data_IF_858989817582
#
_entry.id   IF_858989817582
#
_cell.length_a   1.000
_cell.length_b   1.000
_cell.length_c   1.000
_cell.angle_alpha   90.00
_cell.angle_beta   90.00
_cell.angle_gamma   90.00
#
_symmetry.space_group_name_H-M   'P 1'
#
loop_
_entity.id
_entity.type
_entity.pdbx_description
1 polymer ?
#
# COMPACT_ATOMS: atom_id res chain seq x y z
N UNK A 1 11.58 -14.77 -24.65
CA UNK A 1 12.53 -13.89 -24.19
C UNK A 1 11.61 -13.01 -22.79
N UNK A 2 10.89 -12.47 -23.31
CA UNK A 2 10.28 -11.19 -22.26
C UNK A 2 10.09 -11.63 -20.75
N UNK A 3 9.52 -13.67 -20.60
CA UNK A 3 9.46 -13.56 -19.99
C UNK A 3 10.96 -14.39 -18.80
N UNK A 4 11.47 -14.32 -19.43
CA UNK A 4 13.31 -14.47 -18.59
C UNK A 4 13.75 -13.29 -18.32
N UNK A 5 13.07 -11.99 -18.48
CA UNK A 5 13.69 -10.47 -18.19
C UNK A 5 13.23 -10.09 -17.21
N UNK A 6 11.84 -10.78 -17.28
CA UNK A 6 11.17 -9.97 -15.88
C UNK A 6 11.37 -10.76 -14.47
N UNK A 7 11.91 -11.81 -14.57
CA UNK A 7 12.21 -12.98 -13.44
C UNK A 7 13.78 -12.69 -12.89
N UNK A 8 14.35 -12.31 -13.99
CA UNK A 8 15.58 -11.47 -13.71
C UNK A 8 15.45 -9.99 -13.41
N UNK A 9 14.25 -9.11 -13.72
CA UNK A 9 14.41 -8.15 -13.00
C UNK A 9 13.96 -8.35 -11.60
N UNK A 10 12.86 -8.90 -11.07
CA UNK A 10 12.44 -8.86 -9.76
C UNK A 10 13.47 -9.75 -8.91
N UNK A 11 14.64 -10.97 -9.09
CA UNK A 11 15.71 -11.19 -8.49
C UNK A 11 16.54 -10.12 -8.24
N UNK A 12 16.70 -8.78 -9.04
CA UNK A 12 18.18 -7.86 -9.15
C UNK A 12 17.80 -6.55 -7.46
N UNK A 13 16.56 -6.32 -7.48
CA UNK A 13 16.21 -5.32 -6.13
C UNK A 13 16.80 -6.20 -5.24
N UNK A 14 17.29 -7.40 -4.74
CA UNK A 14 17.46 -7.17 -3.31
C UNK A 14 19.09 -6.16 -2.58
N UNK A 15 18.24 -5.02 -2.28
CA UNK A 15 19.57 -4.24 -1.91
C UNK A 15 20.68 -4.85 -1.07
N UNK A 16 22.26 -4.53 -1.42
CA UNK A 16 23.39 -5.11 -0.55
C UNK A 16 23.17 -4.04 0.79
N UNK A 17 22.98 -4.86 1.81
CA UNK A 17 23.48 -3.82 3.01
C UNK A 17 24.62 -4.18 3.56
N UNK A 18 25.73 -3.41 2.98
CA UNK A 18 27.09 -3.42 3.60
C UNK A 18 27.55 -3.04 4.38
N UNK A 19 27.24 -3.83 5.50
CA UNK A 19 27.69 -3.91 7.16
C UNK A 19 29.25 -4.39 7.16
N UNK A 20 30.28 -2.92 7.05
CA UNK A 20 31.53 -3.26 7.20
C UNK A 20 32.22 -1.63 7.41
N UNK A 21 32.40 -1.00 8.98
CA UNK A 21 32.82 -0.39 9.72
C UNK A 21 33.99 -0.97 10.36
N UNK A 22 35.49 -0.79 9.55
CA UNK A 22 36.67 -1.03 10.55
C UNK A 22 36.66 -0.31 11.50
N UNK A 23 36.48 0.09 13.05
CA UNK A 23 36.87 0.78 13.26
C UNK A 23 38.46 0.94 13.93
N UNK A 24 39.85 2.02 13.66
CA UNK A 24 40.89 1.62 14.16
C UNK A 24 41.16 2.12 15.69
N UNK A 25 41.13 1.42 16.78
CA UNK A 25 41.38 1.75 17.67
C UNK A 25 42.62 1.43 18.48
N UNK A 26 43.46 2.47 18.76
CA UNK A 26 45.03 2.27 19.61
C UNK A 26 45.41 3.78 19.69
N UNK A 27 45.46 4.23 21.10
CA UNK A 27 46.54 4.89 21.93
C UNK A 27 46.20 5.18 23.11
N UNK A 28 47.10 5.20 23.88
CA UNK A 28 47.06 5.56 25.83
C UNK A 28 46.75 4.68 26.64
N UNK A 29 47.30 4.60 27.66
CA UNK A 29 47.03 3.53 28.36
C UNK A 29 46.59 4.35 29.93
N UNK A 30 46.14 3.63 30.78
CA UNK A 30 46.40 3.69 31.93
C UNK A 30 45.12 4.79 32.53
N UNK A 31 44.64 4.92 33.65
CA UNK A 31 44.69 4.37 35.33
C UNK A 31 44.21 2.98 36.00
N UNK A 32 44.76 2.93 37.06
CA UNK A 32 44.26 1.68 37.97
C UNK A 32 43.36 1.40 38.33
N UNK A 33 42.44 0.72 39.05
CA UNK A 33 41.86 -0.22 40.66
C UNK A 33 41.18 -0.27 41.03
N UNK A 34 40.70 -1.10 41.34
CA UNK A 34 39.32 -2.02 42.26
C UNK A 34 37.90 -1.66 41.62
N UNK A 35 37.29 -2.49 42.44
CA UNK A 35 36.79 -3.41 43.32
C UNK A 35 36.42 -4.71 43.18
N UNK A 36 36.75 -5.89 44.19
CA UNK A 36 35.61 -7.20 43.81
C UNK A 36 34.50 -7.46 43.59
N UNK A 37 34.40 -8.50 43.03
CA UNK A 37 33.16 -9.89 43.50
C UNK A 37 31.92 -9.51 44.33
N UNK A 38 30.80 -10.17 43.53
CA UNK A 38 30.53 -11.67 43.81
C UNK A 38 30.09 -12.82 43.02
N UNK A 39 29.71 -13.60 43.71
CA UNK A 39 29.35 -14.83 42.81
C UNK A 39 28.63 -15.80 43.72
N UNK A 40 26.98 -16.33 43.10
CA UNK A 40 26.82 -17.35 43.01
C UNK A 40 25.54 -17.68 42.05
N UNK A 41 24.73 -18.63 41.24
CA UNK A 41 24.99 -19.76 41.37
C UNK A 41 23.94 -20.70 41.74
N UNK A 42 23.91 -22.11 41.18
CA UNK A 42 23.01 -22.98 41.36
C UNK A 42 21.54 -22.84 40.47
N UNK A 43 20.86 -23.74 39.32
CA UNK A 43 21.34 -25.06 39.02
C UNK A 43 20.58 -26.21 39.34
N UNK A 44 19.72 -26.45 38.56
CA UNK A 44 19.00 -27.57 38.28
C UNK A 44 18.12 -27.89 37.12
N UNK A 45 17.49 -28.76 35.92
CA UNK A 45 17.21 -29.90 36.46
C UNK A 45 16.45 -30.49 36.72
N UNK A 46 15.95 -31.55 36.31
CA UNK A 46 15.55 -32.20 35.03
C UNK A 46 13.85 -32.51 34.21
N UNK A 47 13.59 -33.53 33.58
CA UNK A 47 13.58 -34.80 32.89
C UNK A 47 12.64 -34.69 31.72
N UNK A 48 13.27 -36.11 31.02
CA UNK A 48 12.44 -36.43 29.93
C UNK A 48 11.19 -37.19 29.84
N UNK A 49 10.31 -37.15 28.99
CA UNK A 49 9.34 -38.62 28.16
C UNK A 49 9.40 -38.79 27.20
N UNK A 50 9.51 -39.77 26.35
CA UNK A 50 9.70 -40.04 25.18
C UNK A 50 7.80 -40.82 24.79
N UNK A 51 7.34 -41.15 23.33
CA UNK A 51 6.81 -41.34 23.26
C UNK A 51 6.44 -41.18 21.38
N UNK A 52 6.13 -41.72 19.99
CA UNK A 52 6.44 -42.51 19.46
C UNK A 52 5.13 -43.43 18.71
N UNK A 53 5.29 -44.18 17.65
CA UNK A 53 5.15 -45.08 16.79
C UNK A 53 4.09 -44.61 15.67
N UNK A 54 4.09 -44.42 14.77
CA UNK A 54 3.88 -45.04 13.37
C UNK A 54 1.74 -44.75 12.43
N UNK A 55 2.58 -45.21 11.10
CA UNK A 55 1.56 -45.16 9.73
C UNK A 55 0.27 -44.31 9.87
N UNK A 56 0.10 -44.19 8.58
CA UNK A 56 0.63 -45.09 7.44
C UNK A 56 0.21 -44.93 5.67
N UNK A 57 0.84 -45.02 5.38
CA UNK A 57 0.64 -45.15 3.22
C UNK A 57 -0.02 -45.72 2.86
N UNK A 58 -1.20 -45.10 2.55
CA UNK A 58 -1.79 -46.64 1.43
C UNK A 58 -2.25 -45.83 -0.32
N UNK A 59 -2.01 -46.32 -1.00
CA UNK A 59 -1.82 -46.11 -2.20
C UNK A 59 -3.33 -46.18 -2.91
N UNK A 60 -4.00 -45.61 -4.03
CA UNK A 60 -5.25 -46.22 -4.36
C UNK A 60 -5.11 -45.55 -5.75
N UNK A 61 -5.48 -46.48 -6.98
CA UNK A 61 -5.59 -46.55 -8.18
C UNK A 61 -7.22 -46.69 -8.73
N UNK A 62 -7.35 -45.30 -9.42
CA UNK A 62 -8.69 -45.77 -10.69
C UNK A 62 -8.54 -45.25 -11.88
N UNK A 63 -8.19 -45.65 -12.84
CA UNK A 63 -8.82 -44.87 -14.32
C UNK A 63 -10.35 -44.57 -14.55
N UNK A 64 -9.92 -43.09 -15.23
CA UNK A 64 -11.70 -43.59 -16.00
C UNK A 64 -11.24 -42.42 -16.84
N UNK A 65 -12.07 -42.69 -18.31
CA UNK A 65 -11.70 -42.55 -19.58
C UNK A 65 -13.35 -42.50 -19.70
N UNK A 66 -13.92 -41.40 -20.63
CA UNK A 66 -14.40 -41.43 -22.45
C UNK A 66 -13.95 -40.65 -22.84
N UNK A 67 -13.64 -41.11 -24.15
CA UNK A 67 -14.48 -41.42 -25.53
C UNK A 67 -15.06 -40.48 -26.36
N UNK A 68 -14.45 -40.53 -27.58
CA UNK A 68 -15.24 -39.54 -28.82
C UNK A 68 -16.12 -40.49 -29.35
N UNK A 69 -17.42 -40.04 -30.01
CA UNK A 69 -18.24 -40.69 -30.87
C UNK A 69 -17.81 -40.48 -32.21
N UNK A 70 -17.11 -41.66 -33.08
CA UNK A 70 -17.11 -41.59 -34.19
C UNK A 70 -18.29 -42.41 -34.84
N UNK A 71 -19.22 -41.66 -36.30
CA UNK A 71 -20.37 -42.36 -36.58
C UNK A 71 -20.35 -41.53 -38.24
N UNK A 72 -20.51 -43.16 -39.01
CA UNK A 72 -20.20 -42.94 -40.84
C UNK A 72 -21.74 -43.67 -41.17
N UNK A 73 -21.45 -43.34 -42.06
CA UNK A 73 -22.25 -43.98 -43.47
C UNK A 73 -23.69 -44.07 -43.76
N UNK A 74 -23.98 -43.36 -45.12
CA UNK A 74 -24.48 -43.73 -45.89
C UNK A 74 -26.31 -43.41 -46.23
N UNK A 75 -26.43 -42.97 -47.54
CA UNK A 75 -27.51 -43.25 -48.97
C UNK A 75 -29.46 -43.67 -48.40
N UNK A 76 -30.04 -42.64 -48.62
CA UNK A 76 -30.37 -43.07 -50.00
C UNK A 76 -31.15 -41.86 -50.87
N UNK A 77 -30.83 -41.53 -52.02
CA UNK A 77 -32.29 -40.72 -52.90
C UNK A 77 -33.14 -39.40 -53.25
N UNK A 78 -33.56 -38.71 -53.54
CA UNK A 78 -34.24 -38.70 -54.39
C UNK A 78 -34.09 -37.25 -55.45
N UNK A 79 -34.48 -37.33 -56.36
CA UNK A 79 -34.06 -36.30 -57.64
C UNK A 79 -34.69 -35.09 -57.71
N UNK A 80 -34.45 -34.11 -58.09
CA UNK A 80 -34.84 -33.28 -59.65
C UNK A 80 -33.71 -32.81 -60.15
N UNK A 81 -33.74 -31.61 -61.20
CA UNK A 81 -32.88 -31.36 -62.12
C UNK A 81 -32.73 -29.75 -62.05
N UNK A 82 -31.46 -29.14 -62.36
CA UNK A 82 -31.37 -27.78 -63.36
C UNK A 82 -29.96 -27.73 -63.69
N UNK A 83 -29.37 -26.80 -64.32
CA UNK A 83 -27.81 -26.65 -64.53
C UNK A 83 -27.45 -24.89 -64.24
N UNK A 84 -26.61 -24.87 -63.74
CA UNK A 84 -25.81 -23.46 -64.16
C UNK A 84 -24.61 -23.38 -63.59
N UNK A 85 -23.28 -22.88 -64.27
CA UNK A 85 -22.33 -22.49 -63.67
C UNK A 85 -21.19 -22.69 -62.95
N UNK A 86 -19.77 -22.84 -63.54
CA UNK A 86 -18.51 -23.37 -62.84
C UNK A 86 -17.81 -21.92 -62.56
N UNK A 87 -17.74 -21.85 -61.50
CA UNK A 87 -17.02 -20.54 -60.67
C UNK A 87 -16.92 -20.78 -59.65
N UNK A 88 -15.70 -21.82 -58.68
CA UNK A 88 -15.51 -21.65 -56.94
C UNK A 88 -14.45 -20.58 -56.62
N UNK A 89 -15.12 -19.78 -56.02
CA UNK A 89 -14.03 -18.66 -55.94
C UNK A 89 -12.79 -18.78 -54.94
N UNK A 90 -12.02 -18.15 -55.15
CA UNK A 90 -9.93 -18.32 -54.93
C UNK A 90 -10.53 -17.71 -53.34
N UNK A 91 -11.66 -17.64 -52.95
CA UNK A 91 -11.30 -16.22 -51.80
C UNK A 91 -10.90 -16.97 -50.11
N UNK A 92 -11.19 -18.34 -49.43
CA UNK A 92 -11.09 -18.82 -48.49
C UNK A 92 -9.42 -19.12 -48.36
N UNK A 93 -8.51 -19.20 -48.95
CA UNK A 93 -7.10 -19.57 -48.95
C UNK A 93 -6.36 -17.85 -49.26
N UNK A 94 -6.89 -16.84 -49.70
CA UNK A 94 -6.26 -15.50 -49.20
C UNK A 94 -6.55 -15.05 -47.57
N UNK A 95 -8.20 -15.49 -47.38
CA UNK A 95 -8.64 -15.11 -46.05
C UNK A 95 -7.35 -15.77 -44.98
N UNK A 96 -6.99 -16.60 -45.44
CA UNK A 96 -6.09 -16.96 -44.10
C UNK A 96 -4.58 -17.00 -43.85
N UNK A 97 -4.08 -16.21 -45.04
CA UNK A 97 -2.82 -15.90 -45.13
C UNK A 97 -2.92 -14.23 -45.03
N UNK A 98 -4.21 -13.95 -45.15
CA UNK A 98 -3.91 -12.08 -44.80
C UNK A 98 -4.56 -12.00 -42.89
N UNK A 99 -5.21 -12.96 -42.66
CA UNK A 99 -5.43 -12.87 -40.89
C UNK A 99 -3.82 -13.33 -40.42
N UNK A 100 -3.05 -14.32 -40.74
CA UNK A 100 -1.23 -14.07 -40.64
C UNK A 100 -0.56 -13.28 -40.27
N UNK A 101 -1.13 -12.14 -41.92
CA UNK A 101 0.17 -11.30 -42.09
C UNK A 101 -0.13 -9.90 -41.12
N UNK A 102 -1.44 -9.83 -40.75
CA UNK A 102 -2.02 -8.82 -39.67
C UNK A 102 -1.61 -9.10 -38.60
N UNK A 103 -1.32 -10.56 -37.86
CA UNK A 103 -1.15 -10.57 -36.63
C UNK A 103 0.52 -10.48 -36.42
N UNK A 104 0.81 -10.77 -37.70
CA UNK A 104 2.23 -10.42 -37.00
C UNK A 104 2.89 -8.81 -37.90
N UNK A 105 2.04 -8.06 -38.05
CA UNK A 105 2.32 -6.92 -38.40
C UNK A 105 1.61 -5.81 -37.25
N UNK A 106 0.87 -6.57 -36.39
CA UNK A 106 1.19 -5.71 -34.69
C UNK A 106 2.10 -5.84 -33.72
N UNK A 107 3.92 -6.44 -34.17
CA UNK A 107 4.35 -5.42 -33.35
C UNK A 107 4.57 -4.50 -33.64
N UNK A 108 3.84 -3.14 -32.36
CA UNK A 108 4.62 -2.31 -32.24
C UNK A 108 5.42 -2.03 -32.34
N UNK A 109 5.81 -1.25 -33.23
CA UNK A 109 7.62 -0.49 -33.99
C UNK A 109 7.37 0.38 -32.36
N UNK A 110 8.06 0.26 -31.37
CA UNK A 110 8.61 1.54 -30.52
C UNK A 110 9.38 2.71 -31.35
N UNK A 111 8.93 3.43 -30.78
CA UNK A 111 9.56 4.68 -31.11
C UNK A 111 11.14 4.62 -31.08
N UNK A 112 11.79 5.57 -31.92
CA UNK A 112 12.97 5.93 -31.40
C UNK A 112 13.28 6.48 -30.15
N UNK A 113 12.25 7.47 -29.61
CA UNK A 113 11.76 8.01 -28.45
C UNK A 113 12.30 7.23 -27.66
N UNK A 114 10.96 5.65 -27.34
CA UNK A 114 10.76 4.68 -25.99
C UNK A 114 12.16 4.01 -26.44
N UNK A 115 12.96 3.68 -27.19
CA UNK A 115 14.23 2.76 -27.45
C UNK A 115 15.14 3.63 -26.88
N UNK A 116 15.23 4.78 -26.66
CA UNK A 116 16.25 6.04 -25.79
C UNK A 116 15.76 6.06 -24.48
N UNK A 117 14.67 5.94 -24.00
CA UNK A 117 14.05 6.65 -22.61
C UNK A 117 14.32 4.53 -22.10
N UNK A 118 14.35 3.38 -22.91
CA UNK A 118 14.28 2.23 -21.71
C UNK A 118 15.86 2.22 -21.98
N UNK A 119 16.52 2.77 -22.83
CA UNK A 119 18.04 2.25 -22.78
C UNK A 119 18.52 3.22 -21.95
N UNK A 120 18.09 4.57 -21.62
CA UNK A 120 18.56 5.72 -20.61
C UNK A 120 17.75 4.60 -18.55
N UNK A 121 16.86 4.02 -18.77
CA UNK A 121 16.65 3.46 -18.27
C UNK A 121 17.28 2.25 -17.07
N UNK A 122 17.70 1.62 -18.25
CA UNK A 122 18.76 0.93 -18.25
C UNK A 122 20.13 1.38 -17.28
N UNK A 123 20.44 2.05 -18.08
CA UNK A 123 21.66 2.69 -17.72
C UNK A 123 21.44 3.41 -16.18
N UNK A 124 20.12 4.04 -15.55
CA UNK A 124 19.73 4.02 -14.52
C UNK A 124 19.73 3.07 -13.69
N UNK A 125 19.21 1.77 -13.37
CA UNK A 125 19.04 0.71 -12.81
C UNK A 125 20.48 0.20 -12.81
N UNK A 126 21.29 -0.06 -13.62
CA UNK A 126 22.79 -0.10 -13.88
C UNK A 126 23.83 0.75 -12.87
N UNK A 127 23.25 1.84 -12.94
CA UNK A 127 24.11 3.16 -12.47
C UNK A 127 25.51 3.41 -13.48
N UNK A 128 25.52 2.91 -14.60
CA UNK A 128 26.52 3.26 -15.95
C UNK A 128 26.50 4.67 -16.44
N UNK A 129 27.35 5.07 -16.57
CA UNK A 129 27.82 6.73 -17.02
C UNK A 129 27.17 7.51 -16.34
N UNK A 130 26.94 7.87 -15.27
CA UNK A 130 26.31 8.25 -13.88
C UNK A 130 27.31 9.39 -13.45
N UNK A 131 26.43 11.04 -13.90
CA UNK A 131 27.85 12.35 -13.38
C UNK A 131 27.21 12.68 -11.78
N UNK A 132 26.03 12.25 -11.24
CA UNK A 132 25.41 12.61 -10.23
C UNK A 132 25.13 11.78 -9.21
N UNK A 133 25.60 11.65 -8.05
CA UNK A 133 25.18 11.09 -6.75
C UNK A 133 24.20 11.85 -5.62
N UNK A 134 22.99 11.13 -5.60
CA UNK A 134 22.12 11.63 -4.56
C UNK A 134 21.73 10.93 -3.47
N UNK A 135 22.11 11.47 -2.04
CA UNK A 135 21.85 10.34 -0.68
C UNK A 135 21.07 11.50 0.06
N UNK A 136 19.75 10.58 0.58
CA UNK A 136 18.46 11.20 0.67
C UNK A 136 19.27 10.70 2.19
N UNK A 137 18.92 11.53 3.11
CA UNK A 137 18.91 10.90 4.62
C UNK A 137 17.98 11.67 5.36
N UNK A 138 17.21 10.57 6.35
CA UNK A 138 15.95 11.04 7.14
C UNK A 138 16.22 10.79 8.24
N UNK A 139 15.44 11.43 9.06
CA UNK A 139 15.02 11.10 10.93
C UNK A 139 13.98 10.09 11.09
N UNK A 140 14.41 8.79 11.11
CA UNK A 140 13.65 7.45 11.58
C UNK A 140 14.07 6.34 11.01
N UNK A 141 12.67 5.65 9.59
CA UNK A 141 12.99 4.48 9.47
C UNK A 141 13.73 4.28 8.32
N UNK A 142 14.10 5.34 7.47
CA UNK A 142 14.90 5.83 6.00
C UNK A 142 16.30 5.84 6.34
N UNK A 143 16.93 4.36 5.99
CA UNK A 143 18.06 4.39 5.85
C UNK A 143 18.43 4.82 4.85
N UNK A 144 19.94 5.26 4.98
CA UNK A 144 20.82 6.50 3.58
C UNK A 144 20.19 6.15 2.50
N UNK A 145 19.60 6.70 1.69
CA UNK A 145 19.20 5.97 0.79
C UNK A 145 20.29 6.55 -0.74
N UNK A 146 20.88 6.01 -1.04
CA UNK A 146 22.13 6.82 -2.39
C UNK A 146 21.82 6.11 -3.62
N UNK A 147 21.78 7.27 -4.72
CA UNK A 147 21.32 7.00 -6.05
C UNK A 147 22.19 7.69 -6.48
N UNK A 148 22.93 6.54 -7.92
CA UNK A 148 23.60 6.94 -8.71
C UNK A 148 22.62 7.67 -9.89
N UNK A 149 23.18 8.70 -10.40
CA UNK A 149 22.23 9.63 -11.57
C UNK A 149 22.69 10.22 -12.55
N UNK A 150 22.29 10.80 -13.66
CA UNK A 150 22.46 11.51 -14.31
C UNK A 150 22.30 12.71 -14.24
N UNK A 151 22.56 14.13 -14.48
CA UNK A 151 22.37 15.59 -14.35
C UNK A 151 21.17 16.08 -15.17
N UNK A 152 21.73 15.49 -16.45
CA UNK A 152 21.24 15.92 -17.64
C UNK A 152 19.66 15.07 -17.69
N UNK A 153 19.07 14.24 -16.52
CA UNK A 153 17.76 13.81 -16.67
C UNK A 153 17.37 14.27 -15.42
N UNK A 154 18.26 14.40 -14.56
CA UNK A 154 17.95 14.58 -13.08
C UNK A 154 17.21 16.34 -12.65
N UNK A 155 17.66 17.30 -13.92
CA UNK A 155 16.71 18.40 -13.66
C UNK A 155 15.27 18.44 -14.67
N UNK A 156 15.09 17.76 -15.13
CA UNK A 156 13.51 17.29 -15.22
C UNK A 156 12.76 17.58 -13.77
N UNK A 157 13.32 17.22 -12.50
CA UNK A 157 13.02 17.83 -11.41
C UNK A 157 13.14 18.83 -10.90
N UNK A 158 12.30 20.14 -10.89
CA UNK A 158 12.82 21.47 -10.21
C UNK A 158 13.39 21.83 -8.61
N UNK A 159 13.34 20.62 -7.85
CA UNK A 159 14.37 20.37 -6.62
C UNK A 159 15.54 20.04 -7.28
N UNK A 160 16.16 18.99 -8.27
CA UNK A 160 17.14 18.31 -8.44
C UNK A 160 17.68 19.71 -9.39
N UNK A 161 17.39 20.23 -10.65
CA UNK A 161 17.76 21.09 -10.96
C UNK A 161 18.13 22.78 -10.31
N UNK A 162 17.54 22.91 -9.33
CA UNK A 162 18.19 24.12 -8.21
C UNK A 162 19.18 23.82 -7.71
N UNK A 163 19.37 22.23 -6.61
CA UNK A 163 20.13 21.92 -5.75
C UNK A 163 21.08 21.40 -6.39
N UNK A 164 21.45 20.88 -7.87
CA UNK A 164 22.69 21.02 -8.59
C UNK A 164 23.31 22.47 -9.37
N UNK A 165 22.30 23.32 -9.59
CA UNK A 165 23.05 24.10 -10.10
C UNK A 165 23.56 25.30 -8.65
N UNK A 166 23.28 24.95 -7.57
CA UNK A 166 23.78 25.79 -6.14
C UNK A 166 24.90 25.05 -5.96
N UNK A 167 24.88 23.56 -6.35
CA UNK A 167 26.13 23.00 -5.50
C UNK A 167 27.32 23.33 -6.28
N UNK A 168 26.81 23.43 -7.79
CA UNK A 168 28.37 23.62 -8.93
C UNK A 168 28.34 25.15 -8.60
N UNK A 169 27.90 25.65 -8.79
CA UNK A 169 28.06 27.02 -8.39
C UNK A 169 29.25 27.65 -7.21
N UNK A 170 28.42 27.16 -6.22
CA UNK A 170 29.61 26.89 -4.95
C UNK A 170 30.96 26.01 -4.62
N UNK A 171 31.15 25.49 -6.09
CA UNK A 171 32.23 24.08 -6.56
C UNK A 171 32.83 24.93 -7.68
N UNK A 172 32.76 26.10 -8.08
CA UNK A 172 33.16 26.39 -9.23
C UNK A 172 35.14 26.30 -9.64
N UNK A 173 36.02 26.08 -8.08
CA UNK A 173 37.10 26.07 -8.12
C UNK A 173 37.72 24.30 -8.34
N UNK A 174 36.61 23.49 -8.37
CA UNK A 174 37.04 22.31 -7.73
C UNK A 174 36.14 21.48 -8.84
N UNK A 175 36.73 20.66 -10.43
CA UNK A 175 36.60 19.71 -11.39
C UNK A 175 36.60 18.31 -10.87
N UNK A 176 35.26 18.12 -10.07
CA UNK A 176 34.98 16.45 -9.34
C UNK A 176 34.32 16.03 -10.88
N UNK A 177 34.84 14.62 -10.96
CA UNK A 177 33.64 13.79 -12.11
C UNK A 177 32.18 13.51 -11.63
N UNK A 178 31.89 13.67 -10.48
CA UNK A 178 30.75 13.31 -9.99
C UNK A 178 30.52 13.86 -8.87
N UNK A 179 29.48 14.77 -9.12
CA UNK A 179 29.06 15.96 -7.82
C UNK A 179 28.13 14.92 -6.97
N UNK A 180 28.67 15.17 -5.83
CA UNK A 180 27.46 14.13 -4.50
C UNK A 180 26.92 15.47 -3.85
N UNK A 181 25.47 14.92 -3.86
CA UNK A 181 24.15 15.77 -3.02
C UNK A 181 23.83 15.51 -2.01
N UNK A 182 23.72 15.75 -1.11
CA UNK A 182 22.76 15.47 0.06
C UNK A 182 21.65 16.10 0.18
N UNK A 183 20.67 14.73 0.54
CA UNK A 183 19.19 15.71 0.45
C UNK A 183 18.38 15.44 2.28
N UNK A 184 18.02 16.26 3.13
CA UNK A 184 17.87 15.80 4.10
C UNK A 184 15.66 15.41 3.66
N UNK A 185 15.53 14.67 4.53
CA UNK A 185 13.88 14.25 4.62
C UNK A 185 13.30 14.09 6.03
N UNK A 186 12.15 14.80 5.77
CA UNK A 186 11.52 14.99 7.15
C UNK A 186 10.21 14.34 7.28
N UNK A 187 10.14 13.46 5.80
CA UNK A 187 8.27 13.10 5.65
C UNK A 187 8.50 11.51 5.77
N UNK A 188 8.04 10.43 6.65
CA UNK A 188 8.14 9.49 6.73
C UNK A 188 7.36 8.06 5.92
N UNK A 189 7.09 9.11 5.34
CA UNK A 189 5.93 8.18 3.72
C UNK A 189 6.94 8.10 3.03
N UNK A 190 8.10 9.12 3.04
CA UNK A 190 9.16 9.07 1.76
C UNK A 190 10.40 7.85 2.22
N UNK A 191 10.06 6.42 0.77
CA UNK A 191 10.92 5.37 1.04
C UNK A 191 11.97 5.40 -0.01
N UNK A 192 13.07 4.57 -0.13
CA UNK A 192 13.78 4.18 -0.77
C UNK A 192 13.17 3.66 -2.26
N UNK A 193 12.09 2.50 -2.27
CA UNK A 193 11.25 2.75 -3.19
C UNK A 193 10.17 3.15 -3.92
N UNK A 194 10.01 4.18 -3.04
CA UNK A 194 9.21 5.19 -3.33
C UNK A 194 9.81 6.35 -4.59
N UNK A 195 11.50 6.70 -3.65
CA UNK A 195 12.05 7.33 -4.16
C UNK A 195 12.58 6.80 -5.31
N UNK A 196 13.26 5.35 -6.06
CA UNK A 196 13.59 4.72 -7.10
C UNK A 196 12.52 4.98 -8.18
N UNK A 197 10.94 4.82 -7.79
CA UNK A 197 10.78 4.98 -8.89
C UNK A 197 10.17 6.26 -9.46
N UNK A 198 10.19 7.14 -8.56
CA UNK A 198 9.92 9.08 -8.44
C UNK A 198 11.36 9.34 -9.59
N UNK A 199 12.76 8.67 -9.17
CA UNK A 199 13.76 9.35 -9.35
C UNK A 199 13.68 8.47 -11.43
N UNK A 200 12.97 7.18 -11.10
CA UNK A 200 12.94 6.33 -12.80
C UNK A 200 12.33 7.27 -13.81
N UNK A 201 11.11 7.70 -12.77
CA UNK A 201 10.75 8.33 -13.42
C UNK A 201 10.83 10.01 -14.51
N UNK A 202 11.92 9.54 -14.20
CA UNK A 202 12.68 11.15 -14.69
C UNK A 202 13.04 10.72 -16.75
N UNK A 203 13.86 9.43 -16.44
CA UNK A 203 14.55 8.92 -17.24
C UNK A 203 13.11 8.10 -18.34
N UNK A 204 12.14 7.41 -17.90
CA UNK A 204 10.98 7.07 -18.59
C UNK A 204 9.83 6.46 -17.84
N UNK A 205 8.65 6.50 -18.46
CA UNK A 205 6.92 6.45 -17.84
C UNK A 205 7.04 4.72 -17.85
N UNK A 206 8.00 4.53 -17.89
CA UNK A 206 8.21 2.32 -17.68
C UNK A 206 8.12 2.48 -16.09
N UNK A 207 8.95 3.49 -15.54
CA UNK A 207 8.20 3.20 -13.72
C UNK A 207 7.32 2.96 -13.11
N UNK A 208 6.00 3.44 -14.21
CA UNK A 208 4.37 3.35 -13.68
C UNK A 208 4.22 1.87 -13.96
N UNK A 209 5.34 1.17 -14.60
CA UNK A 209 4.78 -0.43 -14.59
C UNK A 209 5.06 -1.14 -12.97
N UNK A 210 6.12 -0.73 -12.51
CA UNK A 210 6.14 -1.26 -10.94
C UNK A 210 5.05 -0.65 -9.95
N UNK A 211 4.04 0.33 -10.41
CA UNK A 211 3.15 0.75 -9.92
C UNK A 211 1.85 -0.12 -10.10
N UNK A 212 1.70 -0.09 -11.36
CA UNK A 212 0.20 -1.27 -11.66
C UNK A 212 0.71 -2.82 -11.75
N UNK A 213 1.31 -3.10 -11.86
CA UNK A 213 1.88 -4.38 -11.95
C UNK A 213 2.39 -5.15 -10.34
N UNK A 214 1.76 -4.22 -9.55
CA UNK A 214 1.69 -5.02 -8.09
C UNK A 214 1.10 -6.24 -7.85
N UNK A 215 2.10 -7.63 -7.59
CA UNK A 215 0.98 -8.75 -7.17
C UNK A 215 0.10 -8.62 -6.76
N UNK A 216 -0.46 -8.17 -6.15
CA UNK A 216 -1.88 -7.71 -5.21
C UNK A 216 -1.88 -6.49 -5.21
N UNK A 217 -2.66 -5.05 -6.45
CA UNK A 217 -3.43 -4.30 -6.21
C UNK A 217 -3.84 -3.90 -5.09
N UNK A 218 -4.75 -4.50 -4.20
CA UNK A 218 -5.61 -4.53 -2.81
C UNK A 218 -4.91 -4.87 -1.44
N UNK A 219 -3.85 -4.54 -1.25
CA UNK A 219 -2.96 -5.00 -0.51
C UNK A 219 -2.29 -4.32 0.33
N UNK A 220 -2.08 -3.79 1.32
CA UNK A 220 -1.38 -3.18 2.40
C UNK A 220 0.10 -2.44 1.91
N UNK A 221 0.66 -3.41 1.35
CA UNK A 221 2.26 -3.06 0.30
C UNK A 221 1.59 -2.46 -0.70
N UNK A 222 1.00 -2.61 -1.32
CA UNK A 222 0.32 -1.76 -2.45
C UNK A 222 0.11 -0.43 -2.17
N UNK A 223 -0.66 -0.26 -1.12
CA UNK A 223 -1.32 1.13 -0.35
C UNK A 223 -0.34 1.85 0.77
N UNK A 224 1.05 0.91 0.55
CA UNK A 224 1.90 1.82 1.41
C UNK A 224 3.18 2.28 -0.03
N UNK A 225 2.97 1.18 -0.87
CA UNK A 225 3.92 1.79 -2.09
C UNK A 225 3.27 3.20 -3.19
N UNK A 226 1.89 3.23 -2.98
CA UNK A 226 1.40 4.29 -3.51
C UNK A 226 1.58 5.62 -2.63
N UNK A 227 1.46 5.76 -1.61
CA UNK A 227 1.61 6.80 -0.31
C UNK A 227 3.21 7.20 -0.74
N UNK A 228 3.82 6.32 -0.45
CA UNK A 228 5.23 6.41 -0.51
C UNK A 228 5.35 7.26 -2.00
N UNK A 229 5.15 6.91 -3.36
CA UNK A 229 5.35 7.04 -4.78
C UNK A 229 4.70 8.50 -4.68
N UNK A 230 3.76 8.63 -4.00
CA UNK A 230 3.08 10.10 -3.71
C UNK A 230 3.33 11.38 -2.90
N UNK A 231 4.44 10.86 -2.01
CA UNK A 231 5.39 11.64 -1.23
C UNK A 231 6.68 12.13 -1.79
N UNK A 232 7.08 11.03 -2.66
CA UNK A 232 8.32 11.01 -3.04
C UNK A 232 8.14 11.55 -4.27
N UNK A 233 6.90 11.99 -5.10
CA UNK A 233 6.63 12.37 -6.16
C UNK A 233 6.17 14.04 -6.14
N UNK A 234 6.02 14.46 -4.59
CA UNK A 234 5.65 15.55 -4.16
C UNK A 234 6.51 16.28 -3.98
N UNK A 235 7.74 15.68 -3.28
CA UNK A 235 9.09 16.10 -2.41
C UNK A 235 10.07 16.50 -3.64
N UNK A 236 10.16 15.25 -4.84
CA UNK A 236 10.91 16.10 -5.70
C UNK A 236 10.25 16.79 -7.09
N UNK A 237 8.88 17.33 -6.77
CA UNK A 237 7.82 18.36 -7.01
C UNK A 237 8.14 17.97 -8.71
N UNK A 238 7.23 16.70 -8.92
CA UNK A 238 6.86 15.77 -10.16
C UNK A 238 5.07 15.84 -10.45
N UNK A 239 4.96 17.22 -10.69
CA UNK A 239 3.12 17.12 -10.46
C UNK A 239 2.28 15.36 -11.48
N UNK A 240 2.94 15.44 -12.77
CA UNK A 240 2.14 13.87 -13.53
C UNK A 240 2.11 12.65 -12.40
N UNK A 241 3.47 12.28 -11.75
CA UNK A 241 3.73 11.33 -11.06
C UNK A 241 3.13 11.72 -9.93
N UNK A 242 2.61 12.47 -9.59
CA UNK A 242 1.53 13.16 -8.14
C UNK A 242 0.18 12.58 -8.67
N UNK A 243 -0.59 13.34 -10.07
CA UNK A 243 -1.56 12.90 -10.10
C UNK A 243 -2.09 11.52 -10.60
N UNK A 244 -0.96 10.83 -11.07
CA UNK A 244 -0.37 8.94 -11.26
C UNK A 244 -0.69 8.45 -10.12
N UNK A 245 -0.37 9.18 -9.03
CA UNK A 245 -0.03 7.90 -7.81
C UNK A 245 -1.26 8.46 -6.98
N UNK A 246 -1.92 9.96 -6.57
CA UNK A 246 -2.85 10.39 -6.18
C UNK A 246 -4.31 9.56 -6.89
N UNK A 247 -4.49 9.49 -8.41
CA UNK A 247 -5.60 8.54 -9.00
C UNK A 247 -5.60 6.85 -8.59
N UNK A 248 -4.65 6.75 -8.01
CA UNK A 248 -4.36 5.38 -7.72
C UNK A 248 -4.53 4.84 -6.41
N UNK A 249 -4.43 6.06 -5.73
CA UNK A 249 -4.76 5.75 -4.53
C UNK A 249 -6.53 6.40 -4.67
N UNK A 250 -7.04 6.92 -5.35
CA UNK A 250 -8.84 7.24 -4.81
C UNK A 250 -9.14 5.68 -5.52
N UNK A 251 -8.87 4.70 -6.85
CA UNK A 251 -9.47 3.62 -7.01
C UNK A 251 -9.05 2.67 -5.96
N UNK A 252 -7.77 2.94 -5.01
CA UNK A 252 -7.09 1.67 -3.94
C UNK A 252 -7.77 1.71 -2.78
N UNK A 253 -8.45 3.03 -2.41
CA UNK A 253 -9.37 2.91 -1.02
C UNK A 253 -10.67 2.25 -0.58
N UNK A 254 -10.98 1.26 -0.39
CA UNK A 254 -11.72 0.35 -0.13
C UNK A 254 -11.90 -0.03 1.43
N UNK A 255 -12.87 -1.04 1.23
CA UNK A 255 -12.77 -1.55 2.85
C UNK A 255 -11.17 -2.28 3.09
N UNK A 256 -10.48 -2.98 2.27
CA UNK A 256 -9.28 -3.75 2.54
C UNK A 256 -8.17 -2.82 3.29
N UNK A 257 -8.29 -1.57 2.64
CA UNK A 257 -6.87 -0.70 2.42
C UNK A 257 -7.20 0.71 3.69
N UNK A 258 -8.69 0.82 3.63
CA UNK A 258 -9.04 1.89 3.99
C UNK A 258 -8.44 2.59 5.38
N UNK A 259 -8.07 1.60 6.33
CA UNK A 259 -7.24 1.52 7.62
C UNK A 259 -5.93 2.37 7.44
N UNK A 260 -5.38 1.53 6.84
CA UNK A 260 -3.93 2.28 6.01
C UNK A 260 -3.96 4.20 6.10
N UNK A 261 -5.12 4.05 4.83
CA UNK A 261 -5.74 5.44 4.79
C UNK A 261 -5.71 6.01 5.62
N UNK A 262 -6.24 5.72 6.75
CA UNK A 262 -6.67 6.76 7.89
C UNK A 262 -5.76 6.45 8.96
N UNK A 263 -4.83 5.58 8.74
CA UNK A 263 -3.29 5.97 9.32
C UNK A 263 -2.55 7.29 8.83
N UNK A 264 -2.12 6.92 7.43
CA UNK A 264 -1.90 8.39 6.55
C UNK A 264 -2.36 9.45 6.83
N UNK A 265 -3.70 9.38 6.91
CA UNK A 265 -4.40 10.89 6.74
C UNK A 265 -4.84 11.36 7.68
N UNK A 266 -4.23 10.38 9.16
CA UNK A 266 -3.82 11.37 10.22
C UNK A 266 -2.61 11.69 11.02
N UNK A 267 -1.81 11.62 10.12
CA UNK A 267 -0.67 12.41 10.36
C UNK A 267 -0.68 14.09 10.61
N UNK A 268 0.69 14.25 11.57
CA UNK A 268 0.41 15.98 11.87
C UNK A 268 0.87 16.48 10.32
N UNK A 269 -0.35 17.52 10.13
CA UNK A 269 0.04 18.88 8.63
C UNK A 269 -0.53 17.92 8.06
N UNK A 270 -0.66 16.86 7.98
CA UNK A 270 -0.87 15.81 6.32
C UNK A 270 -2.17 16.75 5.70
N UNK A 271 -3.29 17.80 5.87
CA UNK A 271 -4.07 17.90 5.24
C UNK A 271 -2.71 19.60 4.52
N UNK A 272 -1.95 19.83 4.74
CA UNK A 272 -1.16 20.83 4.19
C UNK A 272 -0.32 20.28 3.61
N UNK A 273 0.17 19.21 3.14
CA UNK A 273 1.91 18.27 3.31
C UNK A 273 1.56 18.08 1.46
N UNK A 274 0.68 17.55 0.83
CA UNK A 274 0.85 17.39 -0.09
C UNK A 274 -0.18 18.71 -1.23
N UNK A 275 -0.78 19.38 -0.87
CA UNK A 275 -1.61 20.12 -1.43
C UNK A 275 -2.85 19.85 -1.15
N UNK A 276 -3.37 20.41 -2.98
CA UNK A 276 -4.67 19.25 -2.86
C UNK A 276 -4.77 18.19 -2.79
N UNK A 277 -4.09 16.75 -3.23
CA UNK A 277 -4.12 15.57 -2.87
C UNK A 277 -4.36 15.25 -1.30
N UNK A 278 -3.91 15.70 -0.39
CA UNK A 278 -4.09 15.71 0.65
C UNK A 278 -5.78 15.87 1.05
N UNK A 279 -6.69 16.73 0.47
CA UNK A 279 -7.86 16.71 0.93
C UNK A 279 -8.70 15.76 0.37
N UNK A 280 -8.41 15.92 -1.28
CA UNK A 280 -8.96 14.58 -1.99
C UNK A 280 -8.80 13.41 -1.37
N UNK A 281 -8.03 12.90 -0.78
CA UNK A 281 -7.41 11.53 -0.38
C UNK A 281 -8.47 11.57 0.86
N UNK A 282 -8.53 12.59 1.75
CA UNK A 282 -9.11 12.55 3.10
C UNK A 282 -10.68 12.51 2.96
N UNK A 283 -11.32 13.17 1.91
CA UNK A 283 -12.63 13.02 1.35
C UNK A 283 -13.02 11.67 0.76
N UNK A 284 -11.73 11.16 -0.21
CA UNK A 284 -12.10 10.03 -0.64
C UNK A 284 -11.99 8.37 0.85
N UNK A 285 -11.22 8.80 2.00
CA UNK A 285 -11.48 7.86 2.91
C UNK A 285 -12.72 8.14 4.10
N UNK A 286 -12.94 9.63 3.65
CA UNK A 286 -14.04 9.81 4.67
C UNK A 286 -15.33 9.24 4.19
N UNK A 287 -15.58 9.20 2.86
CA UNK A 287 -16.81 8.79 1.60
C UNK A 287 -16.75 7.13 1.77
N UNK A 288 -15.22 6.39 1.95
CA UNK A 288 -15.24 5.39 1.70
C UNK A 288 -15.65 4.86 3.17
N UNK A 289 -15.68 5.23 4.42
CA UNK A 289 -15.99 4.84 5.40
C UNK A 289 -17.67 4.98 5.64
N UNK A 290 -17.98 6.35 5.04
CA UNK A 290 -19.87 6.63 5.56
C UNK A 290 -20.64 5.87 4.75
N UNK A 291 -19.97 5.66 3.55
CA UNK A 291 -20.88 4.86 2.31
C UNK A 291 -20.42 3.36 1.33
N UNK A 292 -18.99 3.43 0.75
CA UNK A 292 -18.21 2.29 0.54
C UNK A 292 -18.83 1.40 1.08
N UNK A 293 -17.71 1.44 2.44
CA UNK A 293 -17.45 -0.12 3.20
C UNK A 293 -19.38 -0.58 3.18
N UNK A 294 -20.57 -0.04 3.38
CA UNK A 294 -21.21 -0.23 3.93
C UNK A 294 -22.12 -1.04 2.00
N UNK A 295 -21.99 -0.65 1.48
CA UNK A 295 -22.25 -0.82 0.07
C UNK A 295 -21.64 -2.32 -0.51
N UNK A 296 -19.96 -2.04 -0.39
CA UNK A 296 -19.65 -3.59 -0.62
C UNK A 296 -19.55 -4.64 -0.06
N UNK A 297 -20.02 -4.16 1.49
CA UNK A 297 -20.55 -5.28 2.32
C UNK A 297 -21.99 -6.01 1.92
N UNK A 298 -22.89 -5.13 1.42
CA UNK A 298 -24.20 -5.12 0.98
C UNK A 298 -24.17 -5.73 -0.12
N UNK A 299 -23.37 -5.62 -1.26
CA UNK A 299 -23.12 -6.24 -2.22
C UNK A 299 -22.66 -7.50 -2.22
N UNK A 300 -21.54 -7.94 -0.97
CA UNK A 300 -20.57 -9.29 -1.01
C UNK A 300 -21.53 -10.15 -0.48
N UNK A 301 -22.33 -9.77 0.15
CA UNK A 301 -23.70 -10.70 1.14
C UNK A 301 -24.54 -11.05 0.18
N UNK A 302 -24.78 -9.69 -0.62
CA UNK A 302 -26.28 -10.32 -1.86
C UNK A 302 -27.44 -9.52 -0.14
N UNK A 303 -27.36 -9.14 0.49
CA UNK A 303 -28.30 -8.83 1.43
C UNK A 303 -28.13 -7.38 2.47
N UNK A 304 -29.05 -6.97 3.05
CA UNK A 304 -28.98 -5.47 3.78
C UNK A 304 -28.36 -5.88 4.86
N UNK A 305 -27.56 -5.70 5.03
CA UNK A 305 -26.20 -5.91 6.51
C UNK A 305 -27.00 -5.09 7.63
N UNK A 306 -28.12 -4.67 7.75
CA UNK A 306 -28.74 -3.60 8.87
C UNK A 306 -29.81 -4.94 9.37
N UNK A 307 -30.37 -5.64 8.48
CA UNK A 307 -31.56 -6.41 8.80
C UNK A 307 -31.15 -7.42 9.30
N UNK A 308 -29.93 -8.30 9.19
CA UNK A 308 -28.91 -9.02 10.03
C UNK A 308 -27.77 -8.85 10.89
N UNK A 309 -28.17 -8.27 11.86
CA UNK A 309 -26.81 -8.13 12.62
C UNK A 309 -26.11 -9.01 13.22
N UNK A 310 -26.39 -10.50 12.78
CA UNK A 310 -25.63 -11.60 13.31
C UNK A 310 -25.09 -11.89 11.63
N UNK A 311 -25.25 -11.74 10.86
CA UNK A 311 -24.88 -12.03 9.48
C UNK A 311 -23.22 -11.58 9.43
N UNK A 312 -22.88 -12.52 8.20
CA UNK A 312 -21.26 -11.97 8.41
C UNK A 312 -20.90 -10.51 7.77
N UNK A 313 -22.04 -9.60 7.11
CA UNK A 313 -21.54 -8.36 6.41
C UNK A 313 -21.43 -7.59 7.89
N UNK A 314 -22.39 -7.60 8.61
CA UNK A 314 -22.47 -6.62 10.25
C UNK A 314 -21.69 -6.66 10.59
N UNK A 315 -21.00 -8.18 11.07
CA UNK A 315 -20.01 -8.61 11.54
C UNK A 315 -18.81 -8.20 10.57
N UNK A 316 -18.35 -8.27 9.81
CA UNK A 316 -17.27 -7.21 9.16
C UNK A 316 -17.10 -6.16 9.18
N UNK A 317 -18.16 -5.31 9.36
CA UNK A 317 -18.44 -3.87 9.13
C UNK A 317 -17.74 -3.49 11.09
N UNK A 318 -18.40 -4.29 11.98
CA UNK A 318 -18.10 -3.89 13.29
C UNK A 318 -16.58 -4.20 13.50
N UNK A 319 -15.90 -5.05 13.32
CA UNK A 319 -14.19 -5.80 13.22
C UNK A 319 -13.64 -4.55 12.52
N UNK A 320 -14.10 -4.07 11.12
CA UNK A 320 -13.32 -3.18 10.46
C UNK A 320 -12.59 -1.62 11.33
N UNK A 321 -14.61 -1.58 12.04
CA UNK A 321 -14.50 -0.46 12.73
C UNK A 321 -14.05 -0.12 14.00
N UNK A 322 -14.14 -1.80 14.57
CA UNK A 322 -13.29 -1.50 15.92
C UNK A 322 -11.69 -1.09 15.72
N UNK A 323 -11.23 -1.35 14.48
CA UNK A 323 -10.21 -0.92 14.52
C UNK A 323 -9.38 0.68 14.37
N UNK A 324 -10.35 1.49 13.69
CA UNK A 324 -10.33 2.73 13.53
C UNK A 324 -9.74 3.64 14.52
N UNK A 325 -8.80 4.39 14.22
CA UNK A 325 -8.77 5.65 15.00
C UNK A 325 -9.82 6.39 15.75
N UNK A 326 -10.13 6.82 16.89
CA UNK A 326 -11.16 6.92 17.80
C UNK A 326 -11.60 8.47 16.99
N UNK A 327 -10.93 9.54 16.63
CA UNK A 327 -11.64 10.96 15.72
C UNK A 327 -12.33 10.39 14.32
N UNK A 328 -11.36 8.92 13.72
CA UNK A 328 -12.13 8.67 12.80
C UNK A 328 -13.18 7.81 12.50
N UNK A 329 -13.18 7.09 13.66
CA UNK A 329 -14.87 6.04 14.52
C UNK A 329 -16.14 7.34 14.90
N UNK A 330 -15.49 8.36 15.49
CA UNK A 330 -16.11 9.25 15.69
C UNK A 330 -17.05 10.13 15.02
N UNK A 331 -16.14 10.83 14.10
CA UNK A 331 -16.22 11.15 12.85
C UNK A 331 -17.78 10.99 12.10
N UNK A 332 -16.77 9.37 11.79
CA UNK A 332 -18.06 8.77 10.63
C UNK A 332 -19.46 8.32 11.44
N UNK A 333 -19.42 7.65 12.34
CA UNK A 333 -20.74 7.40 13.11
C UNK A 333 -21.28 8.07 13.73
N UNK A 334 -20.92 9.36 13.75
CA UNK A 334 -21.74 10.62 14.23
C UNK A 334 -22.67 11.56 13.10
N UNK A 335 -21.86 10.93 11.83
CA UNK A 335 -22.15 11.60 10.60
C UNK A 335 -23.79 11.26 10.11
N UNK A 336 -24.17 12.53 9.84
CA UNK A 336 -25.59 12.37 8.60
C UNK A 336 -24.90 11.25 7.58
N UNK A 337 -23.97 11.07 6.84
CA UNK A 337 -23.37 10.79 5.58
C UNK A 337 -23.35 9.25 6.14
N UNK A 338 -22.70 8.74 7.19
CA UNK A 338 -22.92 7.36 7.41
C UNK A 338 -24.29 6.94 6.88
N UNK A 339 -23.99 6.07 6.22
CA UNK A 339 -25.25 4.84 6.06
C UNK A 339 -26.11 3.80 6.78
N UNK A 340 -26.95 4.44 7.24
CA UNK A 340 -28.03 3.53 8.37
C UNK A 340 -29.12 4.05 8.31
N UNK A 341 -30.09 2.51 8.48
CA UNK A 341 -31.35 2.87 8.11
C UNK A 341 -32.15 3.84 9.36
N UNK A 342 -31.66 3.99 10.63
CA UNK A 342 -32.54 4.68 11.35
C UNK A 342 -31.27 5.32 12.76
N UNK A 343 -31.38 6.49 13.63
CA UNK A 343 -30.50 6.48 14.14
C UNK A 343 -30.14 6.27 15.47
N UNK A 344 -31.34 4.57 15.74
CA UNK A 344 -31.99 4.10 16.94
C UNK A 344 -30.80 2.61 16.11
N UNK A 345 -30.75 2.24 15.00
CA UNK A 345 -29.70 1.30 14.46
C UNK A 345 -28.00 1.66 14.85
N UNK A 346 -28.14 3.00 14.20
CA UNK A 346 -26.36 3.83 14.27
C UNK A 346 -26.31 3.53 15.80
N UNK A 347 -27.25 3.75 16.55
CA UNK A 347 -27.26 3.60 17.91
C UNK A 347 -26.45 2.20 18.91
N UNK A 348 -27.10 1.41 18.19
CA UNK A 348 -26.96 0.05 18.65
C UNK A 348 -25.60 -0.61 17.92
N UNK A 349 -25.51 -0.43 17.19
CA UNK A 349 -23.52 -0.43 16.02
C UNK A 349 -22.91 0.23 16.99
N UNK A 350 -22.90 1.68 17.29
CA UNK A 350 -21.80 2.42 18.18
C UNK A 350 -21.74 1.98 19.14
N UNK A 351 -22.98 0.87 20.27
CA UNK A 351 -22.60 0.63 21.47
C UNK A 351 -21.95 -0.90 20.99
N UNK A 352 -22.08 -1.53 20.31
CA UNK A 352 -21.79 -2.80 20.17
C UNK A 352 -20.26 -2.93 20.00
N UNK A 353 -19.52 -1.62 19.00
CA UNK A 353 -18.76 -1.14 18.37
C UNK A 353 -17.36 -1.11 19.46
N UNK A 354 -18.05 -0.19 20.51
CA UNK A 354 -17.46 0.43 21.47
C UNK A 354 -17.38 -0.83 22.59
N UNK A 355 -18.26 -1.94 22.24
CA UNK A 355 -18.14 -2.87 23.21
C UNK A 355 -17.25 -4.29 22.81
N UNK A 356 -17.01 -4.10 21.38
CA UNK A 356 -15.82 -5.09 20.79
C UNK A 356 -14.52 -4.37 20.88
N UNK A 357 -14.16 -3.01 20.88
CA UNK A 357 -13.00 -2.31 21.45
C UNK A 357 -12.32 -2.53 23.10
N UNK A 358 -13.49 -2.56 23.69
CA UNK A 358 -13.38 -2.15 25.05
C UNK A 358 -12.88 -3.88 25.64
N UNK A 359 -13.44 -4.59 24.71
CA UNK A 359 -12.96 -6.21 24.72
C UNK A 359 -11.64 -6.68 23.83
N UNK A 360 -11.24 -6.04 22.90
CA UNK A 360 -10.14 -6.72 22.05
C UNK A 360 -8.98 -5.59 23.26
N UNK A 361 -9.38 -4.65 23.90
CA UNK A 361 -8.10 -3.85 24.28
C UNK A 361 -6.84 -3.06 23.73
N UNK A 362 -7.18 -3.07 22.39
CA UNK A 362 -6.77 -2.47 21.28
C UNK A 362 -5.35 -1.41 22.15
N UNK A 363 -4.14 -0.81 21.32
CA UNK A 363 -3.02 -0.20 21.64
C UNK A 363 -4.05 1.13 21.16
N UNK A 364 -5.00 1.23 20.46
CA UNK A 364 -5.90 2.59 20.07
C UNK A 364 -6.65 3.47 21.19
N UNK A 365 -7.02 2.20 21.98
CA UNK A 365 -7.78 2.35 22.91
C UNK A 365 -7.26 3.33 24.34
N UNK A 366 -7.16 4.82 24.24
CA UNK A 366 -6.29 4.91 25.15
C UNK A 366 -7.57 5.96 26.11
N UNK A 367 -8.18 5.15 27.09
CA UNK A 367 -9.58 5.82 27.97
C UNK A 367 -10.73 4.80 27.99
N UNK A 368 -11.82 5.46 28.35
CA UNK A 368 -12.79 4.86 28.67
C UNK A 368 -14.02 5.62 27.34
N UNK A 369 -14.59 4.56 26.18
CA UNK A 369 -15.09 5.18 25.47
C UNK A 369 -16.49 4.69 25.78
N UNK A 370 -17.26 5.71 25.12
CA UNK A 370 -19.11 5.17 25.95
C UNK A 370 -20.37 6.26 24.66
N UNK A 371 -20.87 5.33 24.54
CA UNK A 371 -21.81 6.33 23.45
C UNK A 371 -22.99 6.76 24.56
N UNK A 372 -23.27 7.99 23.99
CA UNK A 372 -24.93 8.69 24.45
C UNK A 372 -25.78 9.05 23.61
N UNK A 373 -26.76 8.67 23.65
CA UNK A 373 -28.14 9.38 22.99
C UNK A 373 -28.78 10.63 23.14
N UNK A 374 -28.54 11.41 22.46
CA UNK A 374 -28.81 13.17 22.66
C UNK A 374 -30.31 13.50 22.53
N UNK A 375 -31.23 13.40 23.44
CA UNK A 375 -32.30 13.76 23.01
C UNK A 375 -32.54 15.62 22.87
N UNK A 376 -32.69 16.34 21.72
CA UNK A 376 -32.86 17.55 21.28
C UNK A 376 -32.40 18.28 20.79
N UNK A 377 -33.13 19.08 19.61
CA UNK A 377 -32.18 20.03 19.67
C UNK A 377 -31.08 20.54 18.68
N UNK A 378 -30.12 19.33 18.33
CA UNK A 378 -29.08 18.87 17.70
C UNK A 378 -29.30 19.50 16.32
N UNK A 379 -28.53 19.56 15.76
CA UNK A 379 -28.39 20.16 13.95
C UNK A 379 -27.36 18.73 13.29
N UNK A 380 -26.62 17.80 14.60
CA UNK A 380 -26.02 16.52 13.69
C UNK A 380 -26.71 15.43 14.46
N UNK A 381 -25.81 14.21 13.95
CA UNK A 381 -27.02 12.96 14.34
C UNK A 381 -27.37 12.79 16.08
N UNK A 382 -28.30 12.32 16.53
CA UNK A 382 -28.65 12.53 18.06
C UNK A 382 -27.95 11.41 19.00
N UNK A 383 -26.33 11.22 18.35
CA UNK A 383 -25.85 10.32 18.81
C UNK A 383 -24.24 11.08 19.43
N UNK A 384 -23.58 10.71 20.61
CA UNK A 384 -22.35 11.41 20.18
C UNK A 384 -21.73 10.29 21.20
N UNK A 385 -20.53 10.16 20.47
CA UNK A 385 -19.39 9.15 21.31
C UNK A 385 -18.14 9.95 21.94
N UNK A 386 -17.83 9.52 23.62
CA UNK A 386 -17.20 10.46 24.36
C UNK A 386 -16.23 9.13 24.83
N UNK A 387 -14.86 9.44 24.91
CA UNK A 387 -13.84 9.15 25.37
C UNK A 387 -13.46 9.93 26.41
N UNK A 388 -13.31 9.14 27.82
CA UNK A 388 -12.39 10.19 29.22
C UNK A 388 -11.26 9.27 28.91
N UNK A 389 -10.23 10.54 29.59
CA UNK A 389 -9.26 10.27 29.59
C UNK A 389 -8.81 9.34 30.30
N UNK A 390 -7.93 8.03 30.58
CA UNK A 390 -7.40 7.67 31.59
C UNK A 390 -7.42 8.12 33.05
N UNK A 391 -7.95 7.38 33.96
CA UNK A 391 -7.79 7.70 35.14
C UNK A 391 -6.36 7.28 35.51
N UNK A 392 -5.19 8.32 35.77
CA UNK A 392 -4.00 7.72 36.32
C UNK A 392 -4.43 7.09 37.72
N UNK A 393 -3.72 6.38 38.20
CA UNK A 393 -4.05 5.82 39.88
C UNK A 393 -3.23 6.74 40.74
N UNK A 394 -2.84 8.10 40.78
CA UNK A 394 -2.24 8.54 41.21
C UNK A 394 -2.77 10.25 41.73
N UNK A 395 -3.07 10.50 42.85
CA UNK A 395 -3.92 11.25 43.58
C UNK A 395 -5.41 11.05 43.97
N UNK A 396 -5.21 11.27 45.36
CA UNK A 396 -6.86 11.04 45.87
C UNK A 396 -7.45 12.22 45.21
N UNK A 397 -8.59 12.17 44.18
CA UNK A 397 -9.11 13.73 44.06
C UNK A 397 -10.68 13.68 45.71
N UNK A 398 -10.19 14.38 45.97
CA UNK A 398 -10.81 14.99 47.07
C UNK A 398 -12.13 15.33 46.29
N UNK A 399 -13.60 15.04 47.31
CA UNK A 399 -15.31 15.55 46.26
C UNK A 399 -15.34 16.74 46.88
N UNK A 400 -15.12 17.37 46.59
CA UNK A 400 -15.62 18.98 46.86
C UNK A 400 -16.66 19.21 46.92
N UNK A 401 -17.51 18.45 47.94
CA UNK A 401 -18.83 18.86 48.56
C UNK A 401 -19.16 19.96 48.35
N UNK A 402 -19.87 21.12 47.56
CA UNK A 402 -19.97 22.38 47.69
C UNK A 402 -21.08 22.29 48.38
N UNK A 403 -21.12 22.38 50.00
CA UNK A 403 -21.99 22.71 51.07
C UNK A 403 -22.40 23.84 51.15
N UNK A 404 -23.55 24.64 50.38
CA UNK A 404 -24.00 25.56 50.53
C UNK A 404 -24.31 26.02 52.15
N UNK A 405 -24.06 27.29 52.33
CA UNK A 405 -24.00 27.53 53.70
C UNK A 405 -25.23 29.16 53.96
N UNK A 406 -26.71 28.47 53.98
CA UNK A 406 -27.43 29.62 54.04
C UNK A 406 -26.90 30.48 55.32
N UNK A 407 -27.44 31.84 54.99
CA UNK A 407 -27.36 32.75 55.95
C UNK A 407 -28.53 34.10 55.83
#
# INVERSE_FOLDING_TARGET
>A
MLQNLESEIQNKWNVPSNTNSVSPSKVVENIKQNNKVNQKNEINNKTEVQNNNNNENKEFNSNLRPELPNVSNENMNTTTDTPVDNTIPNVLYNQQHQYHQHQQKQQMQMSYHDIICDHLFQCFTHSIYTDLKVRFQGGGIIQDATFFLHKIICIRSPLLAQLISETETNQMNLRYPVLDIVIPINDMNITAKGLSISLGHLYSSYAHHHLLNSENPNSAEHSKLLRSVLASAHFLRLPDLCNIAANLIYTNINRHTVLDYCHFVNQPNFITHYDNFSKNIYDCVYNCLCKNVVKELTELNRQDIWQDREGQGYKQLIELFSELPFEWMKKVVESKDFITPSEIDRYYFARELISLRARKQLPVVIGEENVVLAFGISKNSNITIVRKSPKNPTGSQERKVWKYMDK
#
